data_IF_966049665187
#
_entry.id   IF_966049665187
#
_cell.length_a   1.000
_cell.length_b   1.000
_cell.length_c   1.000
_cell.angle_alpha   90.00
_cell.angle_beta   90.00
_cell.angle_gamma   90.00
#
_symmetry.space_group_name_H-M   'P 1'
#
loop_
_entity.id
_entity.type
_entity.pdbx_description
1 polymer ?
#
# COMPACT_ATOMS: atom_id res chain seq x y z
N UNK A 1 35.63 -30.72 58.81
CA UNK A 1 34.64 -30.38 57.65
C UNK A 1 33.49 -29.70 57.04
N UNK A 2 32.67 -28.92 58.15
CA UNK A 2 32.01 -28.10 57.61
C UNK A 2 31.64 -26.94 56.94
N UNK A 3 33.34 -26.28 56.82
CA UNK A 3 33.44 -24.89 55.93
C UNK A 3 33.37 -25.46 54.66
N UNK A 4 33.62 -26.31 54.01
CA UNK A 4 34.21 -26.72 52.68
C UNK A 4 32.70 -26.22 52.18
N UNK A 5 31.71 -27.15 53.00
CA UNK A 5 30.41 -26.98 51.70
C UNK A 5 29.50 -25.56 52.13
N UNK A 6 29.98 -24.81 53.01
CA UNK A 6 29.28 -23.40 53.06
C UNK A 6 29.93 -22.27 51.89
N UNK A 7 31.09 -22.56 51.40
CA UNK A 7 31.71 -21.46 50.34
C UNK A 7 31.42 -22.07 49.16
N UNK A 8 31.14 -23.63 49.06
CA UNK A 8 30.48 -24.00 47.55
C UNK A 8 28.76 -23.83 47.16
N UNK A 9 27.95 -24.16 48.37
CA UNK A 9 26.72 -23.43 48.30
C UNK A 9 27.12 -21.49 48.35
N UNK A 10 27.63 -20.82 48.77
CA UNK A 10 28.04 -19.54 48.34
C UNK A 10 28.15 -19.28 46.62
N UNK A 11 29.21 -20.02 46.27
CA UNK A 11 29.85 -19.38 45.34
C UNK A 11 28.48 -20.45 44.00
N UNK A 12 27.59 -21.20 44.27
CA UNK A 12 26.80 -21.50 43.59
C UNK A 12 25.52 -20.57 43.51
N UNK A 13 25.10 -20.04 44.86
CA UNK A 13 24.41 -18.78 44.63
C UNK A 13 24.98 -17.44 44.38
N UNK A 14 26.15 -17.06 43.79
CA UNK A 14 26.49 -16.31 43.16
C UNK A 14 26.45 -16.50 41.80
N UNK A 15 26.77 -17.38 41.12
CA UNK A 15 27.29 -18.11 40.19
C UNK A 15 25.74 -17.76 39.45
N UNK A 16 24.34 -18.19 40.02
CA UNK A 16 23.22 -18.42 39.66
C UNK A 16 22.82 -16.92 39.45
N UNK A 17 22.73 -16.00 40.62
CA UNK A 17 22.68 -14.64 40.58
C UNK A 17 23.22 -13.80 39.53
N UNK A 18 24.81 -14.15 39.20
CA UNK A 18 25.23 -13.86 37.73
C UNK A 18 24.57 -14.03 36.60
N UNK A 19 23.98 -15.06 36.23
CA UNK A 19 23.67 -16.04 35.00
C UNK A 19 22.35 -15.08 35.28
N UNK A 20 21.17 -14.78 36.14
CA UNK A 20 20.19 -13.98 36.22
C UNK A 20 20.42 -12.83 35.65
N UNK A 21 21.26 -11.82 36.17
CA UNK A 21 21.87 -10.87 35.93
C UNK A 21 21.90 -10.83 34.56
N UNK A 22 23.14 -11.12 34.25
CA UNK A 22 23.54 -11.50 32.64
C UNK A 22 22.27 -11.31 31.31
N UNK A 23 21.22 -12.91 31.96
CA UNK A 23 19.97 -12.75 31.40
C UNK A 23 18.44 -11.73 31.70
N UNK A 24 18.85 -11.10 31.97
CA UNK A 24 17.65 -9.58 32.57
C UNK A 24 18.28 -8.43 31.53
N UNK A 25 19.56 -9.01 31.48
CA UNK A 25 20.44 -7.51 30.68
C UNK A 25 20.31 -8.12 29.12
N UNK A 26 20.29 -8.93 28.72
CA UNK A 26 20.01 -10.01 27.48
C UNK A 26 18.77 -9.55 27.01
N UNK A 27 17.36 -10.00 27.67
CA UNK A 27 16.12 -9.71 27.78
C UNK A 27 15.57 -7.99 27.38
N UNK A 28 16.17 -7.53 28.35
CA UNK A 28 15.67 -6.05 28.40
C UNK A 28 16.25 -5.37 26.74
N UNK A 29 17.66 -5.52 26.54
CA UNK A 29 18.05 -5.19 25.03
C UNK A 29 17.17 -5.59 23.90
N UNK A 30 16.95 -7.21 23.93
CA UNK A 30 16.47 -7.64 23.08
C UNK A 30 15.26 -6.44 22.90
N UNK A 31 14.36 -6.87 23.94
CA UNK A 31 12.94 -5.47 24.34
C UNK A 31 13.26 -5.04 23.45
N UNK A 32 14.30 -3.97 23.64
CA UNK A 32 14.78 -2.57 23.19
C UNK A 32 15.07 -2.60 21.82
N UNK A 33 15.84 -3.55 21.13
CA UNK A 33 15.58 -3.41 19.89
C UNK A 33 14.39 -4.14 19.04
N UNK A 34 13.52 -4.43 20.00
CA UNK A 34 11.77 -4.92 19.08
C UNK A 34 11.12 -3.69 19.30
N UNK A 35 11.70 -2.88 20.38
CA UNK A 35 11.04 -1.49 20.35
C UNK A 35 11.48 -0.93 19.78
N UNK A 36 12.37 -0.57 19.06
CA UNK A 36 13.30 0.41 18.04
C UNK A 36 12.64 0.00 16.53
N UNK A 37 12.61 -1.51 16.24
CA UNK A 37 12.56 -2.20 15.20
C UNK A 37 11.07 -1.84 14.69
N UNK A 38 10.30 -2.39 15.05
CA UNK A 38 8.26 -1.66 15.36
C UNK A 38 7.99 -0.34 15.09
N UNK A 39 9.12 0.77 15.93
CA UNK A 39 8.92 1.86 15.70
C UNK A 39 9.29 2.49 14.05
N UNK A 40 10.33 1.70 13.98
CA UNK A 40 10.88 2.18 12.61
C UNK A 40 10.14 1.83 11.13
N UNK A 41 9.34 0.49 11.56
CA UNK A 41 8.30 -0.19 10.53
C UNK A 41 7.42 0.38 10.51
N UNK A 42 6.77 1.06 11.53
CA UNK A 42 5.40 2.09 11.85
C UNK A 42 5.85 3.53 11.14
N UNK A 43 6.91 3.76 11.45
CA UNK A 43 7.43 5.33 10.81
C UNK A 43 7.43 5.29 9.20
N UNK A 44 7.96 3.89 8.75
CA UNK A 44 8.24 3.59 7.67
C UNK A 44 6.94 3.22 6.66
N UNK A 45 5.54 2.88 7.27
CA UNK A 45 4.49 2.84 6.81
C UNK A 45 3.61 4.14 6.66
N UNK A 46 3.93 4.97 7.87
CA UNK A 46 3.47 6.60 7.81
C UNK A 46 4.05 7.00 6.30
N UNK A 47 5.62 7.04 6.21
CA UNK A 47 6.07 7.96 5.10
C UNK A 47 5.87 7.29 3.96
N UNK A 48 5.58 6.10 3.50
CA UNK A 48 5.38 5.10 2.05
C UNK A 48 3.51 6.08 2.04
N UNK A 49 2.56 5.77 3.34
CA UNK A 49 1.15 6.40 2.63
C UNK A 49 1.09 7.77 2.36
N UNK A 50 2.00 8.65 3.41
CA UNK A 50 2.25 9.99 2.56
C UNK A 50 2.89 10.36 1.76
N UNK A 51 3.93 9.84 0.73
CA UNK A 51 3.81 9.49 -0.40
C UNK A 51 3.21 9.30 -1.80
N UNK A 52 2.45 8.31 -1.31
CA UNK A 52 1.33 7.65 -2.04
C UNK A 52 0.09 8.64 -1.93
N UNK A 53 -0.13 9.50 -1.27
CA UNK A 53 -1.15 10.31 -1.34
C UNK A 53 -0.73 11.88 -1.96
N UNK A 54 0.63 12.13 -1.57
CA UNK A 54 1.18 12.92 -2.27
C UNK A 54 1.06 13.15 -3.88
N UNK A 55 1.44 11.77 -4.73
CA UNK A 55 1.69 11.56 -5.59
C UNK A 55 0.47 11.72 -6.04
N UNK A 56 -0.73 10.87 -5.49
CA UNK A 56 -2.72 10.82 -5.99
C UNK A 56 -2.41 12.38 -5.75
N UNK A 57 -2.57 13.14 -5.46
CA UNK A 57 -2.60 14.55 -5.07
C UNK A 57 -1.98 15.73 -5.98
N UNK A 58 -0.73 15.05 -6.11
CA UNK A 58 -0.21 15.89 -7.76
C UNK A 58 -0.96 15.48 -8.91
N UNK A 59 -1.33 13.89 -9.50
CA UNK A 59 -1.84 13.56 -10.33
C UNK A 59 -3.39 14.48 -10.17
N UNK A 60 -4.09 14.42 -9.38
CA UNK A 60 -5.38 15.29 -9.43
C UNK A 60 -5.25 16.39 -9.28
N UNK A 61 -3.80 17.52 -9.29
CA UNK A 61 -3.94 18.65 -9.44
C UNK A 61 -3.48 18.90 -11.09
N UNK A 62 -3.28 18.23 -11.67
CA UNK A 62 -3.46 18.28 -13.02
C UNK A 62 -4.28 17.74 -14.01
N UNK A 63 -5.42 17.27 -13.22
CA UNK A 63 -6.80 17.19 -13.60
C UNK A 63 -7.85 18.09 -12.47
N UNK A 64 -8.22 18.86 -13.58
CA UNK A 64 -9.49 20.05 -12.44
C UNK A 64 -10.49 19.27 -12.23
N UNK A 65 -11.43 18.36 -12.81
CA UNK A 65 -12.17 17.69 -12.31
C UNK A 65 -12.46 16.80 -11.13
N UNK A 66 -11.05 16.36 -11.04
CA UNK A 66 -10.86 15.02 -9.66
C UNK A 66 -10.13 14.89 -8.30
N UNK A 67 -10.28 16.38 -8.02
CA UNK A 67 -9.87 16.96 -6.62
C UNK A 67 -10.76 15.96 -5.75
N UNK A 68 -9.77 14.87 -4.51
CA UNK A 68 -10.07 14.16 -3.83
C UNK A 68 -10.97 13.10 -4.10
N UNK A 69 -11.01 12.90 -5.26
CA UNK A 69 -11.52 11.99 -6.02
C UNK A 69 -10.95 10.40 -6.09
N UNK A 70 -9.42 10.26 -5.69
CA UNK A 70 -9.31 8.90 -5.70
C UNK A 70 -9.32 8.37 -3.97
N UNK A 71 -9.35 9.35 -3.06
CA UNK A 71 -9.64 9.62 -1.63
C UNK A 71 -11.04 8.96 -1.74
N UNK A 72 -11.75 9.36 -1.85
CA UNK A 72 -13.42 9.12 -1.49
C UNK A 72 -13.16 7.60 -2.39
N UNK A 73 -12.55 7.52 -4.04
CA UNK A 73 -12.74 5.77 -4.42
C UNK A 73 -11.77 5.35 -3.10
N UNK A 74 -11.01 5.23 -2.76
CA UNK A 74 -9.95 4.32 -1.94
C UNK A 74 -11.09 4.35 -0.79
N UNK A 75 -11.59 5.27 -0.27
CA UNK A 75 -13.06 4.47 1.09
C UNK A 75 -13.97 3.71 0.58
N UNK A 76 -14.81 4.12 -0.48
CA UNK A 76 -16.18 3.35 -1.09
C UNK A 76 -15.18 1.69 -1.52
N UNK A 77 -14.11 2.17 -1.92
CA UNK A 77 -13.69 0.12 -2.00
C UNK A 77 -12.97 -0.33 -1.05
N UNK A 78 -12.88 -0.07 -0.23
CA UNK A 78 -12.30 -0.63 1.24
C UNK A 78 -13.05 -1.21 1.85
N UNK A 79 -14.70 0.22 1.82
CA UNK A 79 -16.20 -0.35 2.43
C UNK A 79 -16.33 -1.71 2.04
N UNK A 80 -16.57 -2.01 0.48
CA UNK A 80 -17.15 -3.02 -0.34
C UNK A 80 -16.34 -4.07 0.13
N UNK A 81 -14.80 -3.94 -0.29
CA UNK A 81 -14.22 -5.21 0.48
C UNK A 81 -14.06 -5.88 1.89
N UNK A 82 -14.65 -4.90 2.50
CA UNK A 82 -15.07 -5.41 4.14
C UNK A 82 -16.38 -6.09 4.03
N UNK A 83 -17.03 -5.86 3.69
CA UNK A 83 -18.72 -6.03 3.28
C UNK A 83 -18.16 -7.59 2.69
N UNK A 84 -17.14 -7.55 1.71
CA UNK A 84 -16.84 -9.25 1.00
C UNK A 84 -15.48 -9.70 1.52
N UNK A 85 -15.91 -9.54 2.99
CA UNK A 85 -15.00 -10.04 4.11
C UNK A 85 -13.00 -10.35 3.58
N UNK A 86 -12.80 -9.37 2.64
CA UNK A 86 -11.30 -9.13 2.49
C UNK A 86 -10.83 -8.78 4.18
N UNK A 87 -9.22 -9.34 4.27
CA UNK A 87 -8.70 -9.32 5.78
C UNK A 87 -8.33 -7.96 5.12
N UNK A 88 -7.61 -7.00 6.94
CA UNK A 88 -7.21 -5.85 6.71
C UNK A 88 -6.66 -5.32 6.20
N UNK A 89 -5.25 -6.08 5.62
CA UNK A 89 -4.06 -6.59 5.05
C UNK A 89 -4.66 -5.83 3.54
N UNK A 90 -5.63 -7.37 2.81
CA UNK A 90 -5.83 -6.47 1.76
C UNK A 90 -6.65 -5.45 1.60
N UNK A 91 -7.32 -5.14 2.31
CA UNK A 91 -8.10 -3.58 2.59
C UNK A 91 -7.01 -2.62 2.56
N UNK A 92 -5.98 -2.75 2.90
CA UNK A 92 -5.01 -1.97 3.21
C UNK A 92 -4.28 -1.50 1.88
N UNK A 93 -3.64 -2.58 1.64
CA UNK A 93 -3.49 -2.65 -0.07
C UNK A 93 -4.23 -1.82 -1.17
N UNK A 94 -5.37 -2.54 -1.06
CA UNK A 94 -6.56 -1.77 -2.40
C UNK A 94 -6.20 -0.27 -1.82
N UNK A 95 -6.58 -0.01 -0.69
CA UNK A 95 -6.59 1.84 -0.51
C UNK A 95 -5.30 1.96 -1.21
N UNK A 96 -4.36 1.38 -0.78
CA UNK A 96 -2.84 2.47 -1.75
C UNK A 96 -2.88 1.89 -2.83
N UNK A 97 -3.71 1.01 -3.56
CA UNK A 97 -3.37 0.92 -4.80
C UNK A 97 -4.34 1.79 -5.68
N UNK A 98 -5.72 1.57 -4.91
CA UNK A 98 -6.67 2.92 -5.38
C UNK A 98 -6.09 4.04 -5.41
N UNK A 99 -5.59 4.74 -4.52
CA UNK A 99 -4.95 6.17 -4.62
C UNK A 99 -3.84 6.30 -5.72
N UNK A 100 -3.41 4.99 -6.49
CA UNK A 100 -2.56 5.25 -8.02
C UNK A 100 -3.07 4.73 -9.10
N UNK A 101 -4.84 4.48 -8.79
CA UNK A 101 -4.88 4.05 -9.85
C UNK A 101 -4.91 4.97 -11.86
N UNK A 102 -5.19 6.21 -11.28
CA UNK A 102 -4.77 7.50 -12.29
C UNK A 102 -3.70 7.89 -12.18
N UNK A 103 -2.40 7.17 -12.26
CA UNK A 103 -1.02 8.09 -12.02
C UNK A 103 -1.09 7.86 -13.73
N UNK A 104 -1.29 7.29 -14.38
CA UNK A 104 -1.09 7.16 -15.86
C UNK A 104 -1.81 8.15 -16.20
N UNK A 105 -2.41 9.58 -15.93
CA UNK A 105 -2.57 10.83 -16.54
C UNK A 105 -1.66 11.95 -16.53
N UNK A 106 -0.70 11.57 -15.67
CA UNK A 106 1.09 12.33 -16.13
C UNK A 106 1.33 12.15 -17.49
N UNK A 107 1.11 11.22 -18.02
CA UNK A 107 1.05 11.05 -19.80
C UNK A 107 0.43 11.65 -20.60
N UNK A 108 -0.86 12.02 -20.15
CA UNK A 108 -1.44 12.66 -20.90
C UNK A 108 -1.50 14.26 -21.26
N UNK A 109 -1.02 14.97 -22.28
CA UNK A 109 -0.92 16.45 -22.20
C UNK A 109 -2.50 17.10 -21.58
N UNK A 110 -2.02 18.07 -20.93
CA UNK A 110 -3.13 18.96 -20.71
C UNK A 110 -4.14 19.65 -21.49
N UNK A 111 -3.85 20.18 -22.52
CA UNK A 111 -4.99 20.46 -23.36
C UNK A 111 -6.20 19.77 -23.46
N UNK A 112 -5.82 18.36 -23.52
CA UNK A 112 -6.71 17.06 -23.78
C UNK A 112 -7.75 16.85 -22.47
N UNK A 113 -6.87 16.72 -21.71
CA UNK A 113 -7.17 16.42 -20.05
C UNK A 113 -8.62 17.21 -19.70
N UNK A 114 -8.30 19.07 -19.72
CA UNK A 114 -8.38 19.58 -19.34
C UNK A 114 -9.47 20.60 -20.32
N UNK A 115 -9.90 20.05 -21.39
CA UNK A 115 -10.59 20.37 -22.47
C UNK A 115 -12.03 20.78 -22.00
N UNK A 116 -12.51 22.05 -21.91
CA UNK A 116 -13.82 22.56 -21.49
C UNK A 116 -14.69 21.82 -22.73
N UNK A 117 -14.48 21.18 -23.57
CA UNK A 117 -15.96 21.04 -24.45
C UNK A 117 -15.70 19.15 -24.76
N UNK A 118 -17.33 18.90 -25.33
CA UNK A 118 -16.32 17.37 -25.94
C UNK A 118 -15.28 17.33 -26.50
N UNK A 119 -14.54 15.78 -26.26
CA UNK A 119 -13.36 15.42 -26.77
C UNK A 119 -14.14 14.54 -28.02
N UNK A 120 -13.07 14.66 -29.24
CA UNK A 120 -13.47 14.01 -30.16
C UNK A 120 -12.76 11.98 -30.04
N UNK A 121 -13.47 11.51 -30.59
CA UNK A 121 -12.84 10.05 -30.70
C UNK A 121 -11.48 9.45 -30.19
N UNK A 122 -10.53 10.49 -30.74
CA UNK A 122 -9.19 10.54 -31.09
C UNK A 122 -8.69 11.06 -29.59
N UNK A 123 -9.23 12.34 -29.39
CA UNK A 123 -9.17 13.18 -27.87
C UNK A 123 -9.33 12.02 -27.01
N UNK A 124 -10.72 10.92 -26.89
CA UNK A 124 -10.95 10.07 -25.99
C UNK A 124 -10.10 9.16 -25.99
N UNK A 125 -9.35 8.60 -27.12
CA UNK A 125 -8.87 7.55 -27.27
C UNK A 125 -7.30 7.57 -26.88
N UNK A 126 -6.94 9.38 -26.75
CA UNK A 126 -5.87 9.83 -26.25
C UNK A 126 -5.81 9.16 -24.47
N UNK A 127 -7.06 10.04 -23.91
CA UNK A 127 -7.07 9.97 -22.72
C UNK A 127 -7.62 8.53 -21.99
N UNK A 128 -8.04 7.37 -22.44
CA UNK A 128 -8.06 6.03 -22.13
C UNK A 128 -6.42 5.30 -22.11
N UNK A 129 -5.33 6.09 -22.89
CA UNK A 129 -4.00 5.51 -22.83
C UNK A 129 -3.78 5.82 -20.97
N UNK A 130 -4.32 6.29 -20.07
CA UNK A 130 -3.88 6.57 -18.88
C UNK A 130 -3.72 5.33 -18.19
N UNK A 131 -4.58 4.76 -18.33
CA UNK A 131 -4.79 2.86 -17.77
C UNK A 131 -3.80 1.93 -18.18
N UNK A 132 -3.16 1.84 -19.62
CA UNK A 132 -2.15 1.13 -19.99
C UNK A 132 -0.52 2.05 -19.58
N UNK A 133 -0.35 3.89 -19.35
CA UNK A 133 0.75 4.36 -18.89
C UNK A 133 0.65 3.95 -17.45
N UNK A 134 -0.66 4.36 -17.06
CA UNK A 134 -0.41 4.17 -15.22
C UNK A 134 -0.08 2.52 -15.16
N UNK A 135 -0.35 1.45 -15.34
CA UNK A 135 0.02 -0.30 -15.19
C UNK A 135 1.50 -0.32 -15.74
N UNK A 136 2.22 0.58 -16.56
CA UNK A 136 3.42 0.71 -16.93
C UNK A 136 4.25 1.45 -15.59
N UNK A 137 3.72 2.06 -15.48
CA UNK A 137 4.51 3.06 -14.07
C UNK A 137 4.61 1.98 -13.01
N UNK A 138 3.51 1.22 -12.85
CA UNK A 138 3.64 0.74 -11.35
C UNK A 138 4.03 -0.87 -11.41
N UNK A 139 4.40 -1.63 -12.31
CA UNK A 139 4.35 -2.37 -13.05
C UNK A 139 5.64 -3.16 -12.20
N UNK A 140 6.61 -2.61 -11.45
CA UNK A 140 7.89 -2.69 -10.98
C UNK A 140 7.38 -2.62 -9.62
N UNK A 141 6.60 -1.85 -9.19
CA UNK A 141 6.01 -1.88 -7.69
C UNK A 141 5.88 -2.85 -6.98
N UNK A 142 6.37 -3.85 -5.94
CA UNK A 142 6.29 -4.55 -5.33
C UNK A 142 5.52 -4.64 -4.29
N UNK A 143 5.61 -3.58 -3.80
CA UNK A 143 5.27 -3.33 -2.08
C UNK A 143 3.60 -2.68 -2.10
N UNK A 144 2.85 -2.53 -3.39
CA UNK A 144 1.82 -2.36 -3.16
C UNK A 144 0.94 -3.64 -4.10
N UNK A 145 0.71 -4.79 -3.86
CA UNK A 145 -0.13 -5.36 -4.46
C UNK A 145 -1.32 -5.09 -5.89
N UNK A 146 -1.31 -5.59 -6.44
CA UNK A 146 -2.21 -5.48 -7.61
C UNK A 146 -2.46 -3.65 -7.98
N UNK A 147 -1.31 -3.19 -7.72
CA UNK A 147 -1.69 -1.35 -8.27
C UNK A 147 -1.67 -1.74 -9.63
N UNK A 148 -0.69 -1.95 -10.36
CA UNK A 148 -0.93 -1.80 -11.62
C UNK A 148 -1.68 -2.56 -13.09
N UNK A 149 -2.75 -3.58 -12.11
CA UNK A 149 -3.53 -4.09 -12.35
C UNK A 149 -5.12 -3.73 -12.24
N UNK A 150 -4.60 -2.92 -11.34
CA UNK A 150 -5.77 -1.81 -10.78
C UNK A 150 -5.68 -0.83 -11.72
N UNK A 151 -4.38 -0.19 -11.77
CA UNK A 151 -4.89 1.33 -13.04
C UNK A 151 -4.72 0.57 -14.38
N UNK A 152 -4.68 -0.66 -15.19
CA UNK A 152 -5.17 -0.90 -15.83
C UNK A 152 -6.56 -1.40 -16.71
N UNK A 153 -7.20 -1.90 -15.02
CA UNK A 153 -8.40 -2.66 -15.47
C UNK A 153 -9.92 -0.97 -14.75
N UNK A 154 -8.92 -0.39 -13.92
CA UNK A 154 -10.53 0.36 -13.40
C UNK A 154 -11.38 1.17 -14.32
N UNK A 155 -11.01 1.01 -15.39
CA UNK A 155 -12.24 1.18 -16.49
C UNK A 155 -12.55 0.12 -17.42
N UNK A 156 -12.61 -0.89 -17.21
CA UNK A 156 -13.42 -2.10 -17.37
C UNK A 156 -14.67 -2.51 -17.00
N UNK A 157 -15.25 -2.70 -17.76
CA UNK A 157 -17.02 -2.67 -17.60
C UNK A 157 -17.47 -3.84 -17.87
N UNK A 158 -18.23 -4.77 -17.14
CA UNK A 158 -18.84 -6.25 -16.77
C UNK A 158 -18.94 -6.70 -18.33
N UNK A 159 -19.92 -5.55 -19.03
CA UNK A 159 -20.35 -6.03 -19.99
C UNK A 159 -19.67 -6.19 -21.04
N UNK A 160 -18.04 -5.94 -21.10
CA UNK A 160 -17.20 -5.46 -22.08
C UNK A 160 -16.71 -4.82 -22.92
N UNK A 161 -17.89 -3.19 -22.58
CA UNK A 161 -17.62 -2.06 -22.96
C UNK A 161 -16.63 -1.38 -22.21
N UNK A 162 -15.92 -1.57 -21.52
CA UNK A 162 -14.66 -1.00 -20.93
C UNK A 162 -13.70 -1.07 -21.56
N UNK A 163 -12.68 -0.18 -21.12
CA UNK A 163 -11.34 -0.21 -21.78
C UNK A 163 -10.04 -0.57 -20.41
N UNK A 164 -8.89 -0.96 -21.63
CA UNK A 164 -8.40 -0.63 -22.60
C UNK A 164 -8.32 -2.17 -23.11
N UNK A 165 -8.88 -3.23 -22.74
CA UNK A 165 -8.62 -4.65 -23.24
C UNK A 165 -10.01 -5.23 -23.32
N UNK A 166 -10.92 -4.69 -22.66
CA UNK A 166 -12.43 -4.97 -23.34
C UNK A 166 -12.55 -6.20 -22.38
N UNK A 167 -12.35 -6.16 -21.00
CA UNK A 167 -12.64 -7.70 -20.52
C UNK A 167 -14.10 -8.10 -19.90
N UNK A 168 -14.61 -8.89 -19.93
CA UNK A 168 -15.52 -9.67 -19.44
C UNK A 168 -16.00 -9.88 -18.34
N UNK A 169 -17.07 -9.73 -17.52
CA UNK A 169 -17.60 -10.56 -16.46
C UNK A 169 -16.11 -10.54 -15.40
N UNK A 170 -16.11 -11.89 -14.84
CA UNK A 170 -15.10 -12.32 -14.04
C UNK A 170 -13.33 -12.10 -15.09
N UNK A 171 -13.60 -11.71 -15.77
CA UNK A 171 -11.90 -11.27 -16.81
C UNK A 171 -11.50 -10.37 -15.33
N UNK A 172 -12.78 -9.29 -15.37
CA UNK A 172 -12.02 -8.16 -14.57
C UNK A 172 -11.53 -8.33 -13.06
N UNK A 173 -10.34 -7.89 -13.18
CA UNK A 173 -9.72 -8.78 -11.96
C UNK A 173 -10.66 -8.17 -10.84
N UNK A 174 -10.85 -8.81 -9.47
CA UNK A 174 -11.87 -8.25 -8.83
C UNK A 174 -11.77 -7.38 -7.71
N UNK A 175 -10.18 -6.51 -7.80
CA UNK A 175 -9.45 -5.27 -7.23
C UNK A 175 -9.96 -4.47 -8.06
N UNK A 176 -10.52 -4.63 -9.02
CA UNK A 176 -10.60 -3.22 -10.02
C UNK A 176 -12.22 -3.60 -10.54
N UNK A 177 -12.78 -4.02 -9.71
CA UNK A 177 -14.29 -4.49 -10.28
C UNK A 177 -14.88 -3.23 -9.04
#
# INVERSE_FOLDING_TARGET
MSGLFVGAGMLILLFVNIVRAIRNVQDMELKRQQSEIRKNQEQNEKMSLQMIQTLSTTIEAKDAYTRGHSYRVAQYAALIAEELGWTPEEILNLKRATHLHDIGKIGIPDPFLNKPAQLTDDEYNLIKKHTVIGAEILKDITLIPHAAEIARSHHERYDGKGYPDGLVGDEIPISAQ
#
